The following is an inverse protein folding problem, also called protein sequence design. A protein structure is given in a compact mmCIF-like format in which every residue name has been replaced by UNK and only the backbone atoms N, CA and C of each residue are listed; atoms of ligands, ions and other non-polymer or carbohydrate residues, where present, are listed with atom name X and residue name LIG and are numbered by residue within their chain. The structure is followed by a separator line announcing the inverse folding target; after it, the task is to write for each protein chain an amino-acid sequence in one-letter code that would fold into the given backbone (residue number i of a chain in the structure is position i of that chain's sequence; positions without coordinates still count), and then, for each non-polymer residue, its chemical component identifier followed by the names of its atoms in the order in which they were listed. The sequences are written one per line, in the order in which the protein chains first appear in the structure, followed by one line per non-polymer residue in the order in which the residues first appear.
data_IF_737855325281
#
_entry.id   IF_737855325281
#
_cell.length_a   1.000
_cell.length_b   1.000
_cell.length_c   1.000
_cell.angle_alpha   90.00
_cell.angle_beta   90.00
_cell.angle_gamma   90.00
#
_symmetry.space_group_name_H-M   'P 1'
#
loop_
_entity.id
_entity.type
_entity.pdbx_description
1 polymer ?
#
# COMPACT_ATOMS: atom_id res chain seq x y z
N UNK A 1 11.37 -1.62 31.45
CA UNK A 1 13.10 -1.35 30.53
C UNK A 1 12.37 -2.31 29.41
N UNK A 2 11.88 -2.27 28.31
CA UNK A 2 10.91 -3.01 27.55
C UNK A 2 11.92 -2.15 26.12
N UNK A 3 12.80 -2.72 25.79
CA UNK A 3 13.65 -2.66 24.35
C UNK A 3 14.24 -3.62 23.67
N UNK A 4 13.83 -4.88 23.53
CA UNK A 4 14.47 -5.65 22.63
C UNK A 4 15.05 -5.13 21.61
N UNK A 5 16.45 -5.59 21.54
CA UNK A 5 17.29 -5.57 20.46
C UNK A 5 17.86 -4.19 19.68
N UNK A 6 18.61 -3.47 20.32
CA UNK A 6 19.51 -2.23 19.63
C UNK A 6 19.38 -2.35 18.25
N UNK A 7 19.89 -3.61 17.84
CA UNK A 7 19.62 -3.61 15.73
C UNK A 7 18.57 -4.10 15.30
N UNK A 8 17.04 -3.95 16.15
CA UNK A 8 15.91 -3.90 15.24
C UNK A 8 14.85 -3.16 15.40
N UNK A 9 15.53 -1.69 15.36
CA UNK A 9 14.70 -0.47 15.43
C UNK A 9 14.51 0.03 13.65
N UNK A 10 12.82 0.31 13.48
CA UNK A 10 12.46 0.50 12.38
C UNK A 10 12.77 2.01 12.12
N UNK A 11 13.08 3.04 13.38
CA UNK A 11 12.84 3.90 13.46
C UNK A 11 13.62 4.72 14.25
N UNK A 12 14.93 5.72 14.40
CA UNK A 12 15.84 6.08 15.09
C UNK A 12 15.66 7.06 16.49
N UNK A 13 16.10 5.94 17.60
CA UNK A 13 15.49 5.98 19.04
C UNK A 13 15.07 7.37 19.62
N UNK A 14 15.55 8.43 19.19
CA UNK A 14 15.79 9.97 19.48
C UNK A 14 14.13 10.33 19.23
N UNK A 15 14.14 10.16 17.49
CA UNK A 15 12.85 10.71 17.04
C UNK A 15 11.92 9.80 17.41
N UNK A 16 11.53 8.61 18.25
CA UNK A 16 10.47 8.13 18.68
C UNK A 16 9.69 8.81 20.15
N UNK A 17 11.09 8.97 20.65
CA UNK A 17 10.32 9.49 22.09
C UNK A 17 10.16 11.00 21.83
N UNK A 18 10.73 11.52 21.03
CA UNK A 18 10.70 13.55 20.79
C UNK A 18 9.47 13.45 20.13
N UNK A 19 8.51 12.62 19.06
CA UNK A 19 7.65 13.11 18.39
C UNK A 19 6.41 11.92 19.01
N UNK A 20 5.65 13.24 19.00
CA UNK A 20 4.15 12.39 19.85
C UNK A 20 2.80 12.27 18.44
N UNK A 21 3.62 12.08 17.18
CA UNK A 21 2.70 11.58 16.30
C UNK A 21 3.22 10.43 15.65
N UNK A 22 3.86 9.57 16.24
CA UNK A 22 4.45 8.12 15.58
C UNK A 22 4.13 7.16 16.36
N UNK A 23 3.49 5.97 15.84
CA UNK A 23 3.14 4.74 16.52
C UNK A 23 4.00 3.48 15.62
N UNK A 24 5.30 3.00 16.66
CA UNK A 24 5.56 1.58 16.44
C UNK A 24 6.01 0.49 17.70
N UNK A 25 5.50 -0.33 17.05
CA UNK A 25 4.86 -1.66 17.61
C UNK A 25 5.48 -2.99 17.74
N UNK A 26 6.02 -3.61 18.31
CA UNK A 26 6.58 -5.04 18.16
C UNK A 26 6.09 -6.28 18.86
N UNK A 27 4.99 -7.09 18.34
CA UNK A 27 4.34 -7.71 19.16
C UNK A 27 4.73 -9.36 18.98
N UNK A 28 4.29 -9.83 19.56
CA UNK A 28 4.39 -11.66 19.41
C UNK A 28 4.20 -12.04 18.48
N UNK A 29 5.72 -13.06 17.98
CA UNK A 29 5.68 -13.42 16.47
C UNK A 29 5.33 -15.38 16.71
N UNK A 30 4.83 -16.06 15.75
CA UNK A 30 4.70 -17.18 16.24
C UNK A 30 5.32 -17.93 14.97
N UNK A 31 5.65 -18.85 15.42
CA UNK A 31 6.39 -19.62 14.69
C UNK A 31 5.62 -20.99 13.76
N UNK A 32 5.94 -20.82 12.63
CA UNK A 32 5.09 -21.78 11.36
C UNK A 32 6.03 -22.50 10.55
N UNK A 33 5.05 -23.52 9.70
CA UNK A 33 6.28 -24.25 8.87
C UNK A 33 7.52 -23.55 8.15
N UNK A 34 6.76 -22.49 7.60
CA UNK A 34 7.75 -21.63 7.11
C UNK A 34 8.37 -20.61 7.35
N UNK A 35 8.68 -20.65 8.91
CA UNK A 35 9.43 -19.21 9.14
C UNK A 35 8.37 -19.29 10.72
N UNK A 36 8.81 -17.71 10.57
CA UNK A 36 8.11 -16.72 12.11
C UNK A 36 7.43 -15.69 11.11
N UNK A 37 6.28 -15.44 12.00
CA UNK A 37 5.03 -14.09 11.51
C UNK A 37 6.21 -12.75 12.13
N UNK A 38 5.69 -11.94 10.41
CA UNK A 38 6.29 -10.64 11.10
C UNK A 38 5.70 -9.97 12.71
N UNK A 39 6.60 -9.46 13.30
CA UNK A 39 6.18 -9.05 14.76
C UNK A 39 5.67 -7.48 14.67
N UNK A 40 6.96 -6.70 13.60
CA UNK A 40 6.99 -4.94 14.09
C UNK A 40 5.34 -4.81 13.28
N UNK A 41 5.05 -3.26 13.97
CA UNK A 41 4.46 -2.60 12.47
C UNK A 41 4.62 -1.22 13.11
N UNK A 42 4.11 -0.39 12.16
CA UNK A 42 4.05 1.11 12.06
C UNK A 42 3.25 1.67 11.17
N UNK A 43 2.68 3.21 12.19
CA UNK A 43 1.63 4.01 11.32
C UNK A 43 2.56 5.52 12.25
N UNK A 44 1.98 6.72 11.62
CA UNK A 44 1.97 7.78 11.54
C UNK A 44 0.20 8.50 11.48
N UNK A 45 0.38 9.17 13.00
CA UNK A 45 -0.96 9.99 13.03
C UNK A 45 -0.68 11.22 14.09
N UNK A 46 -1.98 11.91 13.44
CA UNK A 46 -1.90 12.99 14.56
C UNK A 46 -2.09 13.20 16.25
N UNK A 47 -1.97 11.93 16.52
CA UNK A 47 -2.60 11.40 17.69
C UNK A 47 -1.88 10.26 18.09
N UNK A 48 -1.01 9.85 18.80
CA UNK A 48 -0.11 8.91 19.35
C UNK A 48 -1.49 7.91 19.89
N UNK A 49 -1.91 7.70 20.36
CA UNK A 49 -3.27 6.40 20.74
C UNK A 49 -3.97 6.32 19.48
N UNK A 50 -4.04 6.98 18.22
CA UNK A 50 -4.25 6.48 16.98
C UNK A 50 -3.60 5.95 16.31
N UNK A 51 -2.25 6.19 16.29
CA UNK A 51 -0.99 5.42 15.87
C UNK A 51 -1.01 3.85 16.15
N UNK A 52 -0.92 4.15 17.80
CA UNK A 52 -0.75 2.74 18.39
C UNK A 52 -1.65 1.79 17.86
N UNK A 53 -3.17 2.37 17.81
CA UNK A 53 -4.31 1.49 17.51
C UNK A 53 -3.93 1.14 16.07
N UNK A 54 -3.54 1.78 15.17
CA UNK A 54 -2.88 1.54 13.73
C UNK A 54 -2.04 0.60 13.35
N UNK A 55 -1.02 0.75 14.28
CA UNK A 55 0.10 -0.15 14.36
C UNK A 55 -0.36 -1.92 14.76
N UNK A 56 -1.21 -1.51 15.52
CA UNK A 56 -1.41 -2.99 16.26
C UNK A 56 -2.36 -3.43 15.20
N UNK A 57 -3.41 -2.90 14.61
CA UNK A 57 -4.21 -3.37 13.66
C UNK A 57 -2.98 -3.83 12.00
N UNK A 58 -2.18 -3.30 11.71
CA UNK A 58 -1.29 -3.77 10.83
C UNK A 58 -0.13 -4.90 11.37
N UNK A 59 -0.06 -5.26 12.65
CA UNK A 59 0.03 -6.48 13.24
C UNK A 59 -0.82 -7.60 13.06
N UNK A 60 -1.84 -7.13 13.63
CA UNK A 60 -3.12 -8.42 13.08
C UNK A 60 -2.78 -8.84 11.68
N UNK A 61 -2.71 -7.68 11.08
CA UNK A 61 -3.27 -8.21 9.53
C UNK A 61 -1.97 -9.38 9.09
N UNK A 62 -1.09 -8.40 9.51
CA UNK A 62 0.69 -9.50 9.47
C UNK A 62 0.41 -10.84 9.56
N UNK A 63 -0.24 -11.32 10.91
CA UNK A 63 -0.07 -12.19 12.24
C UNK A 63 -1.01 -13.57 11.40
N UNK A 64 -2.52 -12.80 11.13
CA UNK A 64 -3.59 -13.74 10.69
C UNK A 64 -3.28 -13.90 8.98
N UNK A 65 -2.27 -13.00 8.40
CA UNK A 65 -1.96 -13.63 6.96
C UNK A 65 -1.00 -15.01 7.20
N UNK A 66 -0.48 -14.47 8.00
CA UNK A 66 0.90 -15.92 8.37
C UNK A 66 0.41 -17.36 8.95
N UNK A 67 -0.88 -17.41 9.51
CA UNK A 67 -2.00 -18.64 10.08
C UNK A 67 -2.37 -19.47 9.14
N UNK A 68 -3.22 -18.87 7.80
CA UNK A 68 -3.46 -19.72 6.68
C UNK A 68 -2.48 -20.52 6.03
N UNK A 69 -1.25 -20.43 6.13
CA UNK A 69 -0.10 -21.45 5.41
C UNK A 69 -0.07 -22.91 6.68
N UNK A 70 -0.41 -23.00 7.56
CA UNK A 70 -0.50 -23.81 8.31
C UNK A 70 -1.46 -25.54 8.22
N UNK A 71 -2.36 -24.38 7.84
CA UNK A 71 -3.41 -25.48 7.91
C UNK A 71 -4.66 -26.23 6.48
N UNK A 72 -5.01 -27.03 6.47
CA UNK A 72 -6.00 -27.65 5.09
C UNK A 72 -7.50 -27.37 5.49
N UNK A 73 -7.41 -26.45 6.27
CA UNK A 73 -9.03 -25.72 6.68
C UNK A 73 -10.01 -25.20 5.09
N UNK A 74 -11.33 -25.62 5.21
CA UNK A 74 -12.00 -24.15 4.09
C UNK A 74 -12.40 -23.48 4.81
N UNK A 75 -12.74 -22.10 4.18
CA UNK A 75 -12.92 -21.09 4.91
C UNK A 75 -14.34 -20.82 3.76
N UNK A 76 -15.41 -20.03 3.95
CA UNK A 76 -16.47 -19.70 3.12
C UNK A 76 -15.75 -17.70 2.83
N UNK A 77 -15.73 -17.74 1.61
CA UNK A 77 -15.76 -16.49 1.06
C UNK A 77 -16.63 -15.70 -0.01
N UNK A 78 -16.80 -14.68 0.04
CA UNK A 78 -17.65 -13.73 -1.19
C UNK A 78 -16.93 -13.14 -1.99
N UNK A 79 -17.36 -13.58 -3.34
CA UNK A 79 -17.06 -12.82 -4.47
C UNK A 79 -18.17 -11.42 -5.02
N UNK A 80 -17.38 -10.20 -4.47
CA UNK A 80 -18.19 -8.72 -4.31
C UNK A 80 -18.76 -8.39 -5.50
N UNK A 81 -18.36 -8.71 -6.44
CA UNK A 81 -18.92 -8.46 -8.18
C UNK A 81 -19.99 -8.90 -8.28
N UNK A 82 -19.90 -10.75 -7.93
CA UNK A 82 -21.12 -11.27 -8.52
C UNK A 82 -22.07 -11.59 -7.08
N UNK A 83 -22.01 -11.36 -5.94
CA UNK A 83 -22.52 -11.50 -4.29
C UNK A 83 -22.21 -13.09 -4.54
N UNK A 84 -21.52 -13.63 -4.59
CA UNK A 84 -21.49 -15.39 -4.66
C UNK A 84 -20.93 -15.90 -3.56
N UNK A 85 -21.50 -16.27 -2.61
CA UNK A 85 -20.56 -17.40 -1.44
C UNK A 85 -20.03 -18.51 -2.24
N UNK A 86 -19.10 -18.54 -2.06
CA UNK A 86 -18.08 -19.62 -1.96
C UNK A 86 -17.14 -20.60 -0.57
N UNK A 87 -16.83 -22.09 -0.76
CA UNK A 87 -15.90 -22.48 0.11
C UNK A 87 -14.54 -22.12 -0.92
N UNK A 88 -13.58 -22.00 -0.34
CA UNK A 88 -11.97 -22.35 -0.31
C UNK A 88 -11.16 -22.40 0.54
N UNK A 89 -10.41 -23.25 0.07
CA UNK A 89 -8.98 -23.30 0.86
C UNK A 89 -8.42 -22.17 1.86
N UNK A 90 -8.39 -22.19 3.12
CA UNK A 90 -7.73 -21.42 3.76
C UNK A 90 -6.96 -20.46 3.47
N UNK A 91 -5.93 -21.30 3.00
CA UNK A 91 -3.97 -21.20 2.40
C UNK A 91 -4.41 -20.54 1.06
N UNK A 92 -5.24 -20.63 0.32
CA UNK A 92 -5.17 -19.16 -0.88
C UNK A 92 -5.56 -17.77 0.32
N UNK A 93 -5.81 -17.46 1.07
CA UNK A 93 -5.70 -16.30 1.67
C UNK A 93 -4.61 -15.73 2.87
N UNK A 94 -3.66 -16.60 2.48
CA UNK A 94 -2.47 -16.57 2.93
C UNK A 94 -0.81 -16.10 2.17
N UNK A 95 0.30 -15.44 2.53
CA UNK A 95 1.07 -15.23 1.67
C UNK A 95 2.06 -16.36 1.16
N UNK A 96 2.25 -15.80 -0.11
CA UNK A 96 2.58 -16.51 -1.38
C UNK A 96 1.92 -16.83 -2.48
N UNK A 97 2.60 -18.42 -3.37
CA UNK A 97 1.62 -18.75 -4.43
C UNK A 97 0.43 -19.63 -4.13
N UNK A 98 -0.74 -18.88 -5.04
CA UNK A 98 -1.42 -19.76 -4.67
C UNK A 98 -2.59 -19.77 -5.91
N UNK A 99 -4.03 -20.47 -6.05
CA UNK A 99 -4.29 -20.39 -7.53
C UNK A 99 -4.98 -19.26 -8.11
N UNK A 100 -5.06 -17.87 -7.39
CA UNK A 100 -5.50 -16.56 -8.02
C UNK A 100 -3.99 -15.87 -7.69
N UNK A 101 -2.97 -16.37 -8.04
CA UNK A 101 -1.35 -16.28 -7.88
C UNK A 101 -1.11 -15.51 -7.14
N UNK A 102 0.29 -14.21 -6.65
CA UNK A 102 1.12 -14.53 -5.48
C UNK A 102 0.54 -13.24 -4.48
N UNK A 103 0.32 -13.60 -3.33
CA UNK A 103 -0.06 -13.14 -2.41
C UNK A 103 0.72 -12.53 -1.15
N UNK A 104 0.95 -10.39 -1.23
CA UNK A 104 1.48 -10.26 -0.23
C UNK A 104 0.45 -10.25 0.91
N UNK A 105 1.00 -8.67 1.45
CA UNK A 105 -0.32 -7.60 2.68
C UNK A 105 -1.37 -7.40 1.43
N UNK A 106 -1.09 -6.93 0.22
CA UNK A 106 -1.89 -5.75 -0.26
C UNK A 106 -3.53 -6.58 -0.54
N UNK A 107 -4.65 -6.20 -0.07
CA UNK A 107 -5.94 -5.67 -0.11
C UNK A 107 -5.76 -6.49 1.54
N UNK A 108 -5.28 -6.76 2.76
CA UNK A 108 -5.35 -7.16 3.97
C UNK A 108 -6.11 -5.77 4.76
N UNK A 109 -6.68 -5.96 5.58
CA UNK A 109 -7.36 -4.61 7.17
C UNK A 109 -8.13 -5.56 8.02
N UNK A 110 -7.61 -5.08 9.13
CA UNK A 110 -8.09 -5.37 10.25
C UNK A 110 -8.52 -4.28 10.76
N UNK A 111 -9.77 -4.32 11.86
CA UNK A 111 -10.67 -3.41 12.50
C UNK A 111 -11.62 -4.12 13.04
N UNK A 112 -12.85 -3.22 13.36
CA UNK A 112 -13.95 -3.48 14.20
C UNK A 112 -15.24 -3.12 13.50
N UNK A 113 -15.18 -2.37 12.14
CA UNK A 113 -16.58 -2.28 10.95
C UNK A 113 -16.20 -2.50 9.96
N UNK A 114 -16.94 -3.76 9.72
CA UNK A 114 -16.74 -4.65 8.81
C UNK A 114 -17.03 -3.77 7.49
N UNK A 115 -17.66 -2.68 6.96
CA UNK A 115 -18.22 -1.83 5.91
C UNK A 115 -16.87 -1.14 5.57
N UNK A 116 -15.93 -0.66 7.04
CA UNK A 116 -14.49 -0.19 6.91
C UNK A 116 -13.47 -0.94 6.67
N UNK A 117 -13.45 -2.26 6.94
CA UNK A 117 -12.59 -2.96 6.57
C UNK A 117 -12.37 -3.37 4.90
N UNK A 118 -14.19 -3.64 4.68
CA UNK A 118 -13.99 -4.26 3.35
C UNK A 118 -13.56 -3.05 2.36
N UNK A 119 -13.90 -1.85 2.88
CA UNK A 119 -13.57 -0.66 1.87
C UNK A 119 -11.79 -0.28 1.72
N UNK A 120 -11.30 -0.32 3.24
CA UNK A 120 -9.61 -0.75 2.93
C UNK A 120 -9.50 -1.22 2.34
N UNK A 121 -9.77 -2.66 2.80
CA UNK A 121 -9.17 -4.02 1.67
C UNK A 121 -9.54 -3.71 0.35
N UNK A 122 -10.28 -3.62 0.04
CA UNK A 122 -10.80 -3.27 -1.60
C UNK A 122 -9.89 -1.87 -2.18
N UNK A 123 -9.92 -0.63 -1.55
CA UNK A 123 -9.14 0.71 -1.88
C UNK A 123 -7.19 -0.33 -2.17
N UNK A 124 -7.02 -0.28 -0.89
CA UNK A 124 -5.68 -0.86 -0.64
C UNK A 124 -5.01 -2.33 -2.11
N UNK A 125 -6.25 -2.76 -2.54
CA UNK A 125 -5.73 -3.65 -3.85
C UNK A 125 -6.07 -3.15 -4.96
N UNK A 126 -6.86 -2.03 -5.19
CA UNK A 126 -6.59 -0.84 -6.03
C UNK A 126 -5.45 -0.67 -6.10
N UNK A 127 -5.47 0.32 -5.02
CA UNK A 127 -3.91 1.55 -4.88
C UNK A 127 -2.60 0.58 -5.74
N UNK A 128 -2.72 -1.00 -5.45
CA UNK A 128 -1.63 -0.94 -5.55
C UNK A 128 -1.32 -1.49 -7.50
N UNK A 129 -3.00 -1.42 -7.40
CA UNK A 129 -2.81 -2.49 -9.36
C UNK A 129 -2.84 -0.75 -10.18
N UNK A 130 -2.98 0.28 -9.16
CA UNK A 130 -3.04 1.39 -10.19
C UNK A 130 -1.66 2.08 -9.93
N UNK A 131 -0.79 1.49 -9.25
CA UNK A 131 0.62 1.87 -9.27
C UNK A 131 1.33 0.70 -9.75
N UNK A 132 0.90 -0.24 -10.35
CA UNK A 132 0.94 -0.83 -11.60
C UNK A 132 1.27 0.14 -12.83
N UNK A 133 -0.62 0.12 -12.97
CA UNK A 133 -0.90 1.00 -13.96
C UNK A 133 -0.69 2.43 -14.45
N UNK A 134 0.09 3.21 -13.36
CA UNK A 134 0.83 4.03 -13.27
C UNK A 134 2.69 3.98 -13.81
N UNK A 135 3.28 3.02 -13.40
CA UNK A 135 4.59 2.70 -13.22
C UNK A 135 5.07 2.01 -14.44
N UNK A 136 4.17 0.82 -15.00
CA UNK A 136 4.46 -0.03 -16.02
C UNK A 136 3.43 0.13 -17.70
N UNK A 137 2.47 0.94 -16.81
CA UNK A 137 1.18 1.40 -17.95
C UNK A 137 1.44 2.71 -18.57
N UNK A 138 2.28 3.19 -17.83
CA UNK A 138 2.27 4.39 -18.42
C UNK A 138 0.93 5.85 -17.92
N UNK A 139 -0.13 5.56 -17.39
CA UNK A 139 -0.99 5.73 -16.37
C UNK A 139 -1.03 6.72 -15.61
N UNK A 140 -2.04 7.79 -16.05
CA UNK A 140 -2.31 8.53 -14.95
C UNK A 140 -2.22 10.40 -15.68
N UNK A 141 -1.98 11.60 -14.95
CA UNK A 141 -2.34 12.62 -15.02
C UNK A 141 -1.18 13.07 -13.71
N UNK A 142 -1.23 14.41 -13.82
CA UNK A 142 0.02 14.73 -13.10
C UNK A 142 -0.74 16.33 -12.68
N UNK A 143 -1.03 16.18 -11.44
CA UNK A 143 -1.44 17.22 -10.30
C UNK A 143 -0.26 18.63 -10.15
N UNK A 144 -1.68 19.84 -10.45
CA UNK A 144 -0.79 20.79 -10.69
C UNK A 144 -0.50 21.05 -8.96
N UNK A 145 0.90 21.60 -8.70
CA UNK A 145 0.82 21.84 -7.20
C UNK A 145 0.73 23.56 -7.09
N UNK A 146 -0.15 23.53 -6.94
CA UNK A 146 -0.52 25.41 -6.32
C UNK A 146 -0.17 25.68 -4.71
N UNK A 147 -0.33 26.93 -4.75
CA UNK A 147 -0.35 27.38 -3.16
C UNK A 147 -0.37 26.87 -2.32
N UNK A 148 -2.09 26.26 -2.26
CA UNK A 148 -2.46 25.27 -1.31
C UNK A 148 -1.08 23.58 -1.32
N UNK A 149 -1.57 23.59 -2.26
CA UNK A 149 -0.51 22.05 -2.19
C UNK A 149 0.59 22.18 -1.69
N UNK A 150 1.48 23.79 -1.88
CA UNK A 150 3.17 23.70 -1.47
C UNK A 150 3.15 23.98 -0.09
N UNK A 151 1.72 24.68 0.48
CA UNK A 151 1.76 24.95 1.56
C UNK A 151 1.51 23.20 2.41
N UNK A 152 0.90 22.72 2.42
CA UNK A 152 0.29 21.50 2.83
C UNK A 152 1.41 20.55 2.85
N UNK A 153 2.34 20.72 2.05
CA UNK A 153 3.66 19.63 1.92
C UNK A 153 4.77 20.35 2.92
N UNK A 154 4.70 21.60 2.80
CA UNK A 154 5.43 22.31 3.81
C UNK A 154 5.04 22.17 4.95
N UNK A 155 3.86 22.01 5.47
CA UNK A 155 3.21 21.97 6.63
C UNK A 155 3.75 19.99 7.00
N UNK A 156 3.67 19.52 6.44
CA UNK A 156 4.73 17.65 6.63
C UNK A 156 5.88 18.03 7.31
N UNK A 157 6.63 19.39 6.74
CA UNK A 157 8.19 19.38 7.14
C UNK A 157 9.01 18.25 6.23
N UNK A 158 8.75 18.44 5.32
CA UNK A 158 9.58 17.14 4.27
C UNK A 158 11.63 17.28 3.94
N UNK A 159 11.95 16.53 4.01
CA UNK A 159 13.04 16.69 4.31
C UNK A 159 13.87 17.11 2.66
N UNK A 160 12.71 16.08 1.70
CA UNK A 160 12.57 15.79 0.46
C UNK A 160 12.45 17.54 -0.28
N UNK A 161 13.03 17.86 -1.52
CA UNK A 161 13.16 19.15 -1.91
C UNK A 161 12.09 19.42 -3.05
N UNK A 162 11.88 17.96 -3.64
CA UNK A 162 11.46 17.92 -4.57
C UNK A 162 10.09 17.09 -4.93
N UNK A 163 9.28 17.28 -4.98
CA UNK A 163 7.89 16.68 -5.26
C UNK A 163 7.22 16.46 -6.34
N UNK A 164 6.61 15.35 -6.12
CA UNK A 164 5.85 14.39 -7.84
C UNK A 164 4.54 14.08 -7.78
N UNK A 165 3.32 14.71 -8.10
CA UNK A 165 2.36 13.99 -7.57
C UNK A 165 1.60 13.82 -8.36
N UNK A 166 1.06 12.57 -8.50
CA UNK A 166 -0.24 12.00 -9.81
C UNK A 166 -1.20 11.74 -9.38
N UNK A 167 -2.24 11.45 -10.18
CA UNK A 167 -3.49 10.94 -10.01
C UNK A 167 -3.68 9.59 -11.25
N UNK A 168 -4.41 8.66 -11.03
CA UNK A 168 -4.65 7.29 -11.41
C UNK A 168 -6.19 6.93 -11.07
N UNK A 169 -6.63 6.99 -12.18
CA UNK A 169 -8.19 6.37 -12.27
C UNK A 169 -8.82 5.08 -12.91
N UNK A 170 -7.65 4.51 -13.11
CA UNK A 170 -7.74 3.52 -14.15
C UNK A 170 -8.60 2.06 -14.20
N UNK A 171 -9.00 2.04 -12.56
CA UNK A 171 -8.96 0.64 -12.45
C UNK A 171 -10.53 0.90 -11.31
N UNK A 172 -11.01 1.71 -11.10
CA UNK A 172 -12.24 2.59 -10.58
C UNK A 172 -12.25 3.70 -10.54
N UNK A 173 -13.59 4.79 -10.22
CA UNK A 173 -13.75 5.91 -10.35
C UNK A 173 -13.38 6.11 -9.14
N UNK A 174 -12.54 5.89 -7.96
CA UNK A 174 -12.11 6.93 -6.95
C UNK A 174 -10.65 7.41 -7.53
N UNK A 175 -9.75 7.95 -6.69
CA UNK A 175 -8.80 8.77 -7.43
C UNK A 175 -7.40 7.71 -6.49
N UNK A 176 -6.81 6.85 -7.07
CA UNK A 176 -5.57 6.91 -6.40
C UNK A 176 -4.79 7.82 -6.81
N UNK A 177 -4.04 8.48 -5.91
CA UNK A 177 -2.91 9.50 -5.85
C UNK A 177 -1.50 9.18 -5.36
N UNK A 178 -0.55 9.41 -6.65
CA UNK A 178 0.85 8.81 -5.79
C UNK A 178 1.44 10.07 -5.72
N UNK A 179 2.06 10.06 -4.52
CA UNK A 179 3.39 11.16 -4.18
C UNK A 179 4.77 10.43 -4.08
N UNK A 180 5.99 10.90 -4.63
CA UNK A 180 7.29 10.81 -5.16
C UNK A 180 7.93 11.73 -4.55
N UNK A 181 8.44 11.64 -3.25
CA UNK A 181 9.33 12.66 -2.73
C UNK A 181 11.23 12.62 -3.19
N UNK A 182 11.90 13.76 -3.52
CA UNK A 182 12.89 13.29 -4.20
C UNK A 182 14.00 14.42 -3.23
N UNK A 183 15.18 14.06 -2.82
CA UNK A 183 16.35 14.81 -2.26
C UNK A 183 17.44 14.48 -3.01
N UNK A 184 18.03 15.78 -3.93
CA UNK A 184 19.07 16.16 -4.60
C UNK A 184 19.03 15.21 -6.13
N UNK A 185 18.02 14.50 -6.24
CA UNK A 185 17.12 14.10 -7.57
C UNK A 185 17.75 12.54 -7.11
N UNK A 186 17.86 12.24 -6.11
CA UNK A 186 17.31 10.66 -5.43
C UNK A 186 16.16 10.55 -4.61
N UNK A 187 15.28 9.61 -5.14
CA UNK A 187 14.03 9.14 -4.33
C UNK A 187 14.18 9.00 -2.88
N UNK A 188 13.65 9.79 -2.17
CA UNK A 188 13.72 9.36 -0.41
C UNK A 188 12.59 9.15 0.08
N UNK A 189 11.62 9.38 -0.56
CA UNK A 189 9.87 8.46 -0.17
C UNK A 189 8.97 7.99 -1.23
N UNK A 190 8.23 7.66 -1.00
CA UNK A 190 6.74 7.81 -2.09
C UNK A 190 5.36 7.60 -0.77
N UNK A 191 4.35 7.74 -1.25
CA UNK A 191 3.26 7.44 -0.37
C UNK A 191 1.89 6.99 -1.86
N UNK A 192 1.00 6.35 -1.65
CA UNK A 192 0.16 6.41 -2.41
C UNK A 192 -1.02 5.72 -1.57
N UNK A 193 -2.48 6.83 -2.14
CA UNK A 193 -3.56 6.51 -1.23
C UNK A 193 -4.61 6.34 -2.47
N UNK A 194 -5.66 5.36 -1.97
CA UNK A 194 -6.93 5.17 -2.88
C UNK A 194 -8.04 5.57 -1.98
N UNK A 195 -8.96 6.80 -2.17
CA UNK A 195 -10.14 7.54 -1.12
C UNK A 195 -10.96 7.85 -1.88
N UNK A 196 -12.68 7.73 -1.04
CA UNK A 196 -13.87 8.23 -1.82
C UNK A 196 -13.44 10.11 -2.60
N UNK A 197 -12.94 10.73 -1.96
CA UNK A 197 -12.54 12.18 -2.69
C UNK A 197 -10.46 12.17 -2.73
N UNK A 198 -10.70 13.16 -3.84
CA UNK A 198 -9.21 13.13 -4.37
C UNK A 198 -8.11 14.19 -3.17
N UNK A 199 -8.92 15.12 -2.40
CA UNK A 199 -8.75 15.58 -1.18
C UNK A 199 -8.21 14.92 -0.17
N UNK A 200 -8.97 13.88 0.46
CA UNK A 200 -8.35 12.60 1.26
C UNK A 200 -7.34 11.69 0.94
N UNK A 201 -7.61 11.64 -0.35
CA UNK A 201 -6.37 10.81 -1.39
C UNK A 201 -5.00 11.18 -1.23
N UNK A 202 -4.65 12.65 -1.21
CA UNK A 202 -3.69 13.53 -1.53
C UNK A 202 -3.19 13.83 0.24
N UNK A 203 -3.94 13.79 1.41
CA UNK A 203 -3.82 14.21 2.08
C UNK A 203 -3.28 12.69 2.76
N UNK A 204 -3.58 11.73 2.70
CA UNK A 204 -3.28 10.26 3.30
C UNK A 204 -1.99 9.86 2.50
N UNK A 205 -1.85 9.84 1.18
CA UNK A 205 -0.72 9.83 0.47
C UNK A 205 0.26 10.91 0.84
N UNK A 206 0.55 11.71 1.45
CA UNK A 206 1.52 12.65 1.99
C UNK A 206 1.92 12.21 3.25
N UNK A 207 1.05 11.52 4.24
CA UNK A 207 1.02 10.98 5.28
C UNK A 207 2.02 10.24 5.58
N UNK A 208 1.66 9.14 4.02
CA UNK A 208 2.30 7.41 3.87
C UNK A 208 3.63 7.99 3.55
N UNK A 209 3.87 9.25 2.54
CA UNK A 209 4.93 9.35 2.24
C UNK A 209 5.92 9.82 3.21
N UNK A 210 5.38 10.79 4.41
CA UNK A 210 6.52 11.31 5.26
C UNK A 210 6.48 10.38 6.17
N UNK A 211 5.71 8.97 6.73
CA UNK A 211 6.45 7.83 7.34
C UNK A 211 6.99 7.15 6.89
N UNK A 212 7.19 6.88 5.15
CA UNK A 212 8.46 6.33 4.63
C UNK A 212 9.55 7.03 4.41
N UNK A 213 9.60 8.42 4.35
CA UNK A 213 10.59 9.36 4.51
C UNK A 213 11.55 9.53 5.75
N UNK A 214 10.53 9.18 7.11
CA UNK A 214 11.27 9.15 8.23
C UNK A 214 11.68 7.77 8.52
N UNK A 215 11.46 6.37 7.93
CA UNK A 215 12.05 5.04 7.99
C UNK A 215 13.13 4.99 6.95
N UNK A 216 13.25 6.03 6.28
CA UNK A 216 14.60 6.03 5.50
C UNK A 216 15.62 6.67 5.14
N UNK A 217 15.45 7.74 5.79
CA UNK A 217 16.17 8.83 6.31
C UNK A 217 17.26 9.09 7.03
N UNK A 218 18.40 8.81 6.63
CA UNK A 218 19.71 8.54 7.19
C UNK A 218 19.71 6.84 8.33
N UNK A 219 18.95 5.97 7.28
CA UNK A 219 18.65 4.58 7.56
C UNK A 219 19.44 3.81 6.56
N UNK A 220 20.70 3.39 6.89
CA UNK A 220 21.46 2.68 6.00
C UNK A 220 20.36 1.05 5.69
N UNK A 221 19.53 1.03 5.93
CA UNK A 221 19.05 -0.41 6.11
C UNK A 221 17.55 -0.46 5.34
N UNK A 222 17.32 1.20 5.21
CA UNK A 222 16.08 1.30 4.18
C UNK A 222 16.22 1.19 2.79
N UNK A 223 15.27 0.23 1.88
CA UNK A 223 15.42 -0.27 0.25
C UNK A 223 15.68 0.45 -0.52
N UNK A 224 15.22 2.12 0.05
CA UNK A 224 16.00 3.36 -1.53
C UNK A 224 16.99 3.82 -0.84
N UNK A 225 17.63 2.99 0.41
CA UNK A 225 19.24 3.35 0.54
C UNK A 225 20.25 2.36 -0.11
N UNK A 226 19.53 1.09 -0.67
CA UNK A 226 20.56 0.60 -0.93
C UNK A 226 20.19 0.46 -2.76
N UNK A 227 19.62 1.75 -3.14
CA UNK A 227 19.65 1.75 -4.46
C UNK A 227 20.44 2.10 -5.72
N UNK A 228 21.47 1.68 -6.12
CA UNK A 228 22.11 2.58 -6.95
C UNK A 228 22.49 4.18 -7.36
N UNK A 229 22.97 4.97 -7.25
CA UNK A 229 23.37 5.97 -8.17
C UNK A 229 22.69 5.89 -9.50
N UNK A 230 22.89 5.04 -10.32
CA UNK A 230 22.29 4.71 -11.64
C UNK A 230 20.98 4.10 -11.54
N UNK A 231 20.71 3.85 -10.90
CA UNK A 231 18.59 2.94 -10.13
C UNK A 231 18.02 4.30 -10.32
N UNK A 232 18.96 5.75 -9.37
CA UNK A 232 17.90 6.31 -8.91
C UNK A 232 18.00 7.49 -9.86
N UNK A 233 18.77 7.44 -10.79
CA UNK A 233 18.59 8.71 -12.49
C UNK A 233 17.83 7.68 -13.39
N UNK A 234 17.71 6.35 -13.47
CA UNK A 234 17.00 6.23 -14.27
C UNK A 234 15.57 6.45 -13.71
N UNK A 235 15.51 6.07 -12.29
CA UNK A 235 13.89 6.88 -11.93
C UNK A 235 13.81 7.83 -12.09
N UNK A 236 14.28 8.97 -11.79
CA UNK A 236 14.29 10.41 -12.03
C UNK A 236 13.66 10.55 -14.04
N UNK A 237 14.55 9.38 -14.76
CA UNK A 237 14.41 10.36 -16.09
C UNK A 237 13.00 9.38 -16.37
N UNK A 238 12.58 8.61 -15.93
CA UNK A 238 11.49 8.28 -16.00
C UNK A 238 10.29 9.00 -15.25
N UNK A 239 10.53 9.34 -14.80
CA UNK A 239 9.44 10.17 -13.76
C UNK A 239 9.29 11.82 -14.67
N UNK A 240 10.66 12.29 -15.31
CA UNK A 240 10.84 13.25 -16.03
C UNK A 240 9.68 13.16 -17.10
N UNK A 241 9.95 11.65 -18.03
CA UNK A 241 9.24 11.41 -19.15
C UNK A 241 7.94 11.55 -19.17
N UNK A 242 7.05 11.09 -17.49
CA UNK A 242 5.73 11.13 -17.64
C UNK A 242 5.68 12.61 -16.95
N UNK A 243 5.95 13.36 -16.43
CA UNK A 243 6.25 14.69 -16.59
C UNK A 243 5.95 15.66 -17.57
N UNK A 244 6.28 15.11 -18.83
CA UNK A 244 6.14 15.77 -20.06
C UNK A 244 5.43 15.16 -21.02
N UNK A 245 4.65 14.20 -20.79
CA UNK A 245 3.43 13.29 -21.41
C UNK A 245 2.40 13.24 -20.78
N UNK A 246 2.15 13.18 -19.40
CA UNK A 246 0.91 13.66 -18.34
C UNK A 246 0.14 14.97 -18.43
N UNK A 247 -1.03 15.12 -18.52
CA UNK A 247 -1.92 15.96 -18.68
C UNK A 247 -1.56 16.55 -17.27
N UNK A 248 -2.03 17.77 -16.95
CA UNK A 248 -1.88 18.48 -16.22
C UNK A 248 -3.41 18.72 -15.64
N UNK A 249 -3.96 18.41 -14.54
CA UNK A 249 -5.06 18.59 -14.09
C UNK A 249 -5.05 19.22 -12.30
N UNK A 250 -6.30 19.49 -11.88
CA UNK A 250 -6.37 20.05 -10.66
C UNK A 250 -7.48 19.47 -9.82
N UNK A 251 -7.02 19.68 -8.61
CA UNK A 251 -7.98 18.57 -7.33
C UNK A 251 -9.40 18.80 -7.27
N UNK A 252 -9.60 20.12 -8.22
CA UNK A 252 -11.19 20.67 -8.19
C UNK A 252 -11.56 20.02 -9.64
N UNK A 253 -11.17 19.01 -10.40
CA UNK A 253 -11.26 18.78 -11.77
C UNK A 253 -12.47 17.32 -11.10
N UNK A 254 -12.05 16.75 -10.34
CA UNK A 254 -12.70 15.41 -9.94
C UNK A 254 -14.16 15.23 -9.32
N UNK A 255 -14.60 15.24 -9.34
CA UNK A 255 -16.05 14.96 -8.30
C UNK A 255 -15.77 13.42 -7.65
N UNK A 256 -16.49 13.76 -6.20
CA UNK A 256 -16.55 13.00 -5.24
C UNK A 256 -17.64 11.69 -5.88
N UNK A 257 -17.49 10.48 -5.46
CA UNK A 257 -18.59 9.44 -5.48
C UNK A 257 -18.65 8.81 -4.14
N UNK A 258 -19.91 7.96 -4.44
CA UNK A 258 -20.46 7.62 -2.81
C UNK A 258 -20.05 6.48 -2.50
N UNK A 259 -20.08 5.72 -4.11
CA UNK A 259 -19.27 3.94 -3.73
C UNK A 259 -18.36 4.11 -5.28
N UNK A 260 -17.47 3.01 -4.70
CA UNK A 260 -16.61 2.78 -5.30
C UNK A 260 -17.12 1.64 -6.60
N UNK A 261 -16.79 2.34 -7.76
CA UNK A 261 -17.05 1.43 -9.03
C UNK A 261 -15.70 1.02 -9.79
N UNK A 262 -15.72 -0.27 -9.74
CA UNK A 262 -14.51 -0.42 -10.79
C UNK A 262 -14.75 -0.96 -12.37
N UNK A 263 -13.42 -0.90 -12.58
CA UNK A 263 -13.53 -1.09 -14.52
C UNK A 263 -14.25 -2.45 -14.53
N UNK A 264 -14.79 -2.60 -16.01
CA UNK A 264 -15.87 -3.42 -16.26
C UNK A 264 -15.63 -4.79 -16.61
N UNK A 265 -13.89 -4.84 -16.81
CA UNK A 265 -13.69 -6.04 -16.89
C UNK A 265 -12.96 -6.91 -15.67
N UNK A 266 -13.01 -5.94 -14.37
CA UNK A 266 -12.87 -6.43 -13.33
C UNK A 266 -14.00 -7.26 -12.59
N UNK A 267 -14.07 -8.59 -12.26
CA UNK A 267 -15.51 -9.51 -11.75
C UNK A 267 -15.05 -10.17 -11.20
N UNK A 268 -14.29 -10.03 -10.83
CA UNK A 268 -13.69 -11.18 -9.91
C UNK A 268 -12.90 -10.20 -8.55
N UNK A 269 -13.44 -9.82 -7.36
CA UNK A 269 -13.15 -9.45 -6.35
C UNK A 269 -13.77 -10.51 -5.14
N UNK A 270 -12.53 -11.27 -4.38
CA UNK A 270 -12.99 -12.19 -3.49
C UNK A 270 -12.53 -12.00 -2.15
N UNK A 271 -13.37 -11.72 -0.73
CA UNK A 271 -12.72 -11.23 0.51
C UNK A 271 -13.54 -12.69 1.17
N UNK A 272 -12.57 -12.84 2.28
CA UNK A 272 -12.42 -13.88 3.28
C UNK A 272 -11.96 -13.53 4.40
N UNK A 273 -13.08 -13.35 5.77
CA UNK A 273 -12.79 -13.48 7.36
C UNK A 273 -11.55 -14.44 7.39
N UNK A 274 -10.04 -13.85 7.85
CA UNK A 274 -8.93 -14.66 7.52
C UNK A 274 -8.25 -14.86 9.22
N UNK A 275 -8.79 -13.79 10.07
CA UNK A 275 -8.69 -13.83 11.63
C UNK A 275 -9.55 -12.88 12.08
N UNK A 276 -9.62 -13.35 13.73
CA UNK A 276 -11.00 -12.70 14.56
C UNK A 276 -10.24 -12.97 16.04
N UNK A 277 -9.87 -11.32 16.55
CA UNK A 277 -9.53 -10.79 17.34
C UNK A 277 -11.08 -10.69 18.45
N UNK A 278 -11.74 -11.51 18.91
CA UNK A 278 -12.87 -11.89 19.47
C UNK A 278 -13.10 -10.77 21.02
N UNK A 279 -12.17 -11.03 21.57
CA UNK A 279 -11.83 -10.11 22.73
C UNK A 279 -12.35 -8.73 22.80
N UNK A 280 -11.52 -8.15 21.48
CA UNK A 280 -11.34 -6.70 21.23
C UNK A 280 -12.66 -6.50 20.48
N UNK A 281 -12.90 -7.51 19.51
CA UNK A 281 -14.29 -7.20 18.36
C UNK A 281 -13.38 -6.52 17.43
N UNK A 282 -11.82 -7.68 16.67
CA UNK A 282 -11.25 -7.18 15.48
C UNK A 282 -11.18 -8.27 14.44
N UNK A 283 -11.60 -8.04 13.15
CA UNK A 283 -11.77 -8.61 12.42
C UNK A 283 -10.35 -8.33 11.19
N UNK A 284 -10.11 -9.54 10.79
CA UNK A 284 -9.04 -9.20 9.52
C UNK A 284 -9.54 -10.02 8.49
N UNK A 285 -9.43 -9.24 7.70
CA UNK A 285 -10.31 -10.00 6.32
C UNK A 285 -9.08 -9.55 5.08
N UNK A 286 -8.91 -10.46 4.22
CA UNK A 286 -8.32 -10.91 2.52
C UNK A 286 -9.20 -10.51 1.50
N UNK A 287 -8.69 -9.38 0.63
CA UNK A 287 -9.00 -9.04 -0.45
C UNK A 287 -8.26 -9.63 -1.56
N UNK A 288 -8.78 -10.57 -2.20
CA UNK A 288 -8.04 -11.10 -3.53
C UNK A 288 -8.84 -10.95 -4.94
N UNK A 289 -7.87 -11.07 -6.17
CA UNK A 289 -8.49 -11.02 -7.48
C UNK A 289 -7.53 -11.98 -8.16
N UNK A 290 -8.72 -12.66 -9.53
CA UNK A 290 -7.80 -13.22 -10.15
C UNK A 290 -7.50 -12.86 -11.57
N UNK A 291 -7.98 -10.98 -11.81
CA UNK A 291 -7.30 -10.33 -13.03
C UNK A 291 -6.50 -9.31 -12.35
N UNK A 292 -6.47 -8.60 -10.92
CA UNK A 292 -5.84 -7.30 -10.21
C UNK A 292 -4.22 -8.47 -9.75
N UNK A 293 -3.06 -7.98 -9.71
CA UNK A 293 -2.69 -7.96 -9.31
C UNK A 293 -1.99 -8.44 -7.21
N UNK A 294 -2.56 -9.46 -6.28
CA UNK A 294 -2.47 -9.53 -5.30
C UNK A 294 -1.46 -9.19 -4.52
N UNK A 295 -0.55 -8.52 -5.00
CA UNK A 295 0.59 -8.01 -4.44
C UNK A 295 1.35 -6.79 -5.09
N UNK A 296 2.38 -6.09 -4.43
CA UNK A 296 3.31 -5.09 -4.89
C UNK A 296 3.68 -5.04 -6.37
N UNK A 297 3.79 -4.43 -7.28
CA UNK A 297 3.97 -4.48 -8.49
C UNK A 297 5.40 -4.23 -8.72
N UNK A 298 6.26 -4.98 -8.10
CA UNK A 298 7.93 -5.38 -8.12
C UNK A 298 7.97 -6.53 -8.89
N UNK A 299 8.91 -6.52 -9.84
CA UNK A 299 9.00 -7.62 -11.33
C UNK A 299 8.91 -8.65 -10.65
N UNK A 300 9.60 -9.31 -9.70
CA UNK A 300 9.53 -10.65 -9.31
C UNK A 300 7.93 -10.88 -9.26
N UNK A 301 7.21 -10.20 -8.08
CA UNK A 301 5.71 -10.57 -8.19
C UNK A 301 4.49 -10.86 -9.41
N UNK A 302 4.94 -9.55 -10.57
CA UNK A 302 4.60 -9.68 -11.69
C UNK A 302 4.84 -11.09 -11.99
N UNK A 303 6.00 -11.07 -12.46
CA UNK A 303 6.58 -12.40 -13.08
C UNK A 303 5.59 -14.20 -12.79
N UNK A 304 5.59 -13.90 -11.34
CA UNK A 304 4.89 -15.03 -10.73
C UNK A 304 3.15 -14.67 -10.91
N UNK A 305 2.78 -14.01 -11.09
CA UNK A 305 1.42 -13.73 -11.93
C UNK A 305 1.07 -13.22 -12.99
N UNK A 306 2.09 -13.51 -14.62
CA UNK A 306 2.33 -12.86 -15.49
C UNK A 306 0.97 -13.16 -16.55
N UNK A 307 -0.24 -14.01 -16.34
CA UNK A 307 -1.30 -14.52 -16.48
C UNK A 307 -2.36 -13.71 -16.61
N UNK A 308 -1.96 -12.83 -15.53
CA UNK A 308 -3.28 -11.86 -14.64
C UNK A 308 -3.67 -11.05 -15.84
N UNK A 309 -5.14 -10.45 -16.18
CA UNK A 309 -5.54 -9.68 -17.54
C UNK A 309 -4.92 -8.21 -17.06
N UNK A 310 -4.85 -7.51 -15.81
CA UNK A 310 -4.08 -6.34 -15.50
C UNK A 310 -3.07 -6.32 -16.57
N UNK A 311 -2.02 -7.46 -16.43
CA UNK A 311 -0.97 -7.59 -17.05
C UNK A 311 -1.41 -7.14 -18.81
N UNK A 312 -2.19 -8.23 -19.07
CA UNK A 312 -2.02 -8.05 -20.80
C UNK A 312 -2.60 -6.63 -20.97
N UNK A 313 -3.27 -6.05 -20.43
CA UNK A 313 -4.13 -4.76 -21.03
C UNK A 313 -3.19 -3.85 -20.48
N UNK A 314 -2.24 -3.96 -19.41
CA UNK A 314 -1.75 -2.06 -19.20
C UNK A 314 -0.56 -2.50 -19.52
N UNK A 315 0.69 -3.63 -19.62
CA UNK A 315 2.27 -3.71 -19.43
C UNK A 315 2.46 -2.90 -20.84
N UNK A 316 3.30 -1.51 -20.77
CA UNK A 316 3.79 -0.86 -21.57
C UNK A 316 5.27 -1.41 -21.05
N UNK A 317 5.76 -0.45 -20.34
CA UNK A 317 7.36 -0.02 -20.14
C UNK A 317 7.67 -1.22 -19.11
N UNK A 318 8.69 -2.10 -19.34
CA UNK A 318 9.18 -2.96 -18.05
C UNK A 318 10.58 -2.92 -18.13
N UNK A 319 11.29 -1.75 -18.52
CA UNK A 319 12.04 -1.18 -17.85
C UNK A 319 13.21 -1.27 -16.96
N UNK A 320 12.62 -0.74 -15.94
CA UNK A 320 13.24 -0.42 -14.40
C UNK A 320 11.49 -0.98 -13.37
N UNK A 321 12.43 -1.75 -12.56
CA UNK A 321 11.38 -2.19 -11.52
C UNK A 321 10.67 -1.26 -10.72
N UNK A 322 9.65 -1.34 -9.78
CA UNK A 322 8.82 -0.10 -9.52
C UNK A 322 9.36 -0.05 -7.92
N UNK A 323 9.91 1.47 -7.96
CA UNK A 323 10.26 1.95 -6.48
C UNK A 323 9.48 2.05 -5.56
N UNK A 324 8.42 2.50 -5.72
CA UNK A 324 6.99 2.70 -5.16
C UNK A 324 6.86 1.28 -4.15
N UNK A 325 6.07 0.97 -3.03
CA UNK A 325 5.79 0.91 -2.09
C UNK A 325 4.41 0.64 -1.60
#
# INVERSE_FOLDING_TARGET
MIFTNKSSYGVKSDMFLSNINIGYVNFSRVKIKQGTTAGSAFSVDENKQLSLIKSYNEYLERLFLGIPLSTNKTISSVNLEKNIVSSRKYSEFGYGNHEFGFNDTTGTSSGKLSEVIIQKALTELIEKNEVFCFWYGLKGEKLKQDKEIHDLINDYNFISNMFKIYVVRELSNYSTVIVMGFLEGKLLTSGVCCSITMEQSLILALKEAKGIEWQTFNNPLAKANKFSDKLHKKILKKVKFMDEIYKVITKDSIQATKYIETADWINHVEISVIGDDINRGVKTIKCISKQLLNSVPIKINIERQKDKEIIKRYLIDYSIDCPIQ
#
